data_IF_938019030837
#
_entry.id   IF_938019030837
#
_cell.length_a   1.000
_cell.length_b   1.000
_cell.length_c   1.000
_cell.angle_alpha   90.00
_cell.angle_beta   90.00
_cell.angle_gamma   90.00
#
_symmetry.space_group_name_H-M   'P 1'
#
loop_
_entity.id
_entity.type
_entity.pdbx_description
1 polymer ?
#
# COMPACT_ATOMS: atom_id res chain seq x y z
N UNK A 1 -11.37 -15.70 -17.85
CA UNK A 1 -10.64 -14.09 -17.71
C UNK A 1 -9.88 -14.29 -16.53
N UNK A 2 -8.95 -13.38 -16.06
CA UNK A 2 -8.55 -13.23 -14.87
C UNK A 2 -8.12 -11.59 -14.81
N UNK A 3 -8.34 -11.32 -13.79
CA UNK A 3 -8.38 -9.71 -13.06
C UNK A 3 -6.97 -9.93 -11.85
N UNK A 4 -6.17 -8.90 -11.77
CA UNK A 4 -5.13 -9.05 -10.91
C UNK A 4 -5.00 -7.14 -10.44
N UNK A 5 -5.28 -7.21 -9.37
CA UNK A 5 -5.60 -6.09 -8.67
C UNK A 5 -4.10 -5.95 -8.24
N UNK A 6 -3.81 -4.64 -8.00
CA UNK A 6 -2.43 -4.37 -7.14
C UNK A 6 -2.76 -3.74 -5.64
N UNK A 7 -2.52 -4.71 -4.78
CA UNK A 7 -2.49 -3.84 -3.27
C UNK A 7 -1.26 -3.57 -2.98
N UNK A 8 -0.59 -4.07 -0.93
CA UNK A 8 0.83 -3.74 -1.07
C UNK A 8 0.54 -4.66 0.37
N UNK A 9 1.44 -4.63 0.57
CA UNK A 9 1.94 -5.42 2.12
C UNK A 9 1.62 -4.45 3.16
N UNK A 10 1.58 -3.26 2.72
CA UNK A 10 0.56 -2.39 3.74
C UNK A 10 -1.06 -2.54 4.01
N UNK A 11 -1.43 -3.20 3.09
CA UNK A 11 -2.92 -3.45 2.66
C UNK A 11 -2.92 -5.23 3.34
N UNK A 12 -1.90 -5.49 4.01
CA UNK A 12 -2.18 -7.29 4.63
C UNK A 12 -1.38 -7.18 6.03
N UNK A 13 -0.59 -6.31 6.39
CA UNK A 13 0.38 -5.68 7.25
C UNK A 13 -0.72 -5.04 8.53
N UNK A 14 -0.75 -3.51 8.18
CA UNK A 14 -1.76 -2.04 8.60
C UNK A 14 -0.78 -1.42 9.31
N UNK A 15 0.46 -2.18 9.48
CA UNK A 15 1.56 -1.87 10.93
C UNK A 15 2.61 -0.83 10.18
N UNK A 16 2.14 0.38 9.28
CA UNK A 16 3.37 1.24 9.25
C UNK A 16 2.21 2.75 9.62
N UNK A 17 2.85 3.29 10.92
CA UNK A 17 2.23 4.59 10.93
C UNK A 17 2.52 6.06 10.67
N UNK A 18 1.58 6.94 10.12
CA UNK A 18 1.46 7.87 9.32
C UNK A 18 0.87 7.39 8.20
N UNK A 19 0.86 6.00 7.90
CA UNK A 19 0.14 5.62 6.27
C UNK A 19 -1.00 5.03 6.36
N UNK A 20 -1.83 5.34 7.23
CA UNK A 20 -3.05 4.67 8.02
C UNK A 20 -4.35 5.33 6.75
N UNK A 21 -4.54 6.35 5.75
CA UNK A 21 -5.10 6.43 4.47
C UNK A 21 -4.63 5.63 3.46
N UNK A 22 -3.40 5.73 3.39
CA UNK A 22 -2.71 4.49 2.16
C UNK A 22 -3.57 3.22 2.57
N UNK A 23 -2.50 2.37 4.09
CA UNK A 23 -2.89 1.21 4.12
C UNK A 23 -4.59 1.00 4.19
N UNK A 24 -5.63 1.35 4.66
CA UNK A 24 -7.51 1.37 4.77
C UNK A 24 -7.50 1.58 2.78
N UNK A 25 -7.11 2.04 2.11
CA UNK A 25 -7.49 2.20 0.37
C UNK A 25 -6.89 0.48 0.51
N UNK A 26 -5.59 0.13 0.24
CA UNK A 26 -5.01 -1.08 0.17
C UNK A 26 -5.78 -2.57 0.32
N UNK A 27 -5.82 -2.23 1.85
CA UNK A 27 -7.18 -3.32 2.21
C UNK A 27 -8.37 -3.15 1.71
N UNK A 28 -9.15 -2.50 1.39
CA UNK A 28 -10.15 -1.98 0.50
C UNK A 28 -10.02 -3.02 -0.94
N UNK A 29 -9.00 -2.77 -1.67
CA UNK A 29 -8.47 -3.44 -2.90
C UNK A 29 -8.99 -4.88 -2.49
N UNK A 30 -8.17 -5.75 -1.33
CA UNK A 30 -8.25 -6.82 -0.69
C UNK A 30 -9.79 -7.43 -0.84
N UNK A 31 -10.41 -6.31 -0.13
CA UNK A 31 -12.10 -6.55 0.03
C UNK A 31 -12.62 -6.95 -0.92
N UNK A 32 -12.47 -5.85 -2.28
CA UNK A 32 -12.81 -5.65 -3.33
C UNK A 32 -12.62 -7.14 -4.32
N UNK A 33 -11.25 -7.37 -4.13
CA UNK A 33 -10.82 -8.44 -5.11
C UNK A 33 -11.39 -9.73 -4.69
N UNK A 34 -11.26 -10.14 -3.51
CA UNK A 34 -11.98 -11.27 -3.18
C UNK A 34 -13.64 -11.44 -3.16
N UNK A 35 -14.55 -10.02 -3.06
CA UNK A 35 -15.53 -10.47 -3.92
C UNK A 35 -15.98 -10.43 -4.87
N UNK A 36 -15.20 -10.09 -5.87
CA UNK A 36 -15.24 -10.22 -7.05
C UNK A 36 -14.90 -11.79 -7.53
N UNK A 37 -13.67 -12.46 -6.86
CA UNK A 37 -13.67 -13.47 -6.98
C UNK A 37 -14.56 -14.50 -7.11
N UNK A 38 -15.35 -14.46 -5.88
CA UNK A 38 -16.84 -14.97 -5.27
C UNK A 38 -17.88 -14.73 -5.97
N UNK A 39 -18.02 -13.52 -6.60
CA UNK A 39 -18.89 -13.22 -7.61
C UNK A 39 -18.82 -13.81 -9.07
N UNK A 40 -17.52 -14.21 -9.26
CA UNK A 40 -16.98 -14.43 -11.25
C UNK A 40 -16.74 -15.61 -11.31
N UNK A 41 -16.99 -16.68 -10.07
CA UNK A 41 -16.65 -18.03 -10.27
C UNK A 41 -17.51 -18.92 -11.16
N UNK A 42 -18.77 -18.97 -10.86
CA UNK A 42 -19.83 -19.92 -11.66
C UNK A 42 -19.05 -19.14 -13.67
N UNK A 43 -18.63 -18.46 -13.98
CA UNK A 43 -18.25 -17.81 -15.25
C UNK A 43 -17.08 -17.92 -15.77
N UNK A 44 -15.94 -18.90 -14.68
CA UNK A 44 -14.83 -19.15 -14.94
C UNK A 44 -13.97 -18.18 -14.80
N UNK A 45 -14.41 -17.07 -14.35
CA UNK A 45 -13.00 -16.14 -14.30
C UNK A 45 -12.83 -15.56 -12.96
N UNK A 46 -11.22 -15.51 -12.45
CA UNK A 46 -10.73 -15.04 -11.68
C UNK A 46 -10.54 -13.69 -11.47
N UNK A 47 -10.47 -13.51 -9.89
CA UNK A 47 -9.63 -12.09 -9.64
C UNK A 47 -8.74 -12.52 -8.47
N UNK A 48 -7.52 -12.20 -8.00
CA UNK A 48 -6.64 -12.65 -7.74
C UNK A 48 -5.85 -10.49 -7.27
N UNK A 49 -5.51 -11.00 -5.64
CA UNK A 49 -4.92 -9.88 -5.19
C UNK A 49 -3.16 -9.71 -5.28
N UNK A 50 -2.60 -8.88 -5.89
CA UNK A 50 -1.07 -8.91 -5.57
C UNK A 50 -0.59 -7.76 -4.32
N UNK A 51 0.55 -8.56 -3.43
CA UNK A 51 0.86 -7.41 -2.56
C UNK A 51 2.48 -7.59 -2.59
N UNK A 52 2.56 -6.32 -3.36
CA UNK A 52 4.13 -5.70 -3.64
C UNK A 52 4.60 -5.62 -2.28
N UNK A 53 5.59 -5.95 -2.29
CA UNK A 53 6.72 -5.39 -0.72
C UNK A 53 7.33 -3.98 -1.64
N UNK A 54 8.70 -3.31 -0.99
CA UNK A 54 9.37 -2.31 -2.16
C UNK A 54 9.90 -2.81 -3.01
N UNK A 55 9.54 -2.04 -4.23
CA UNK A 55 10.42 -2.29 -5.20
C UNK A 55 10.83 -0.85 -5.93
N UNK A 56 11.95 -1.00 -6.81
CA UNK A 56 12.40 0.17 -7.17
C UNK A 56 10.72 1.05 -8.39
N UNK A 57 10.54 2.04 -8.09
CA UNK A 57 9.50 2.75 -8.47
C UNK A 57 9.97 4.31 -8.36
N UNK A 58 9.00 4.99 -8.85
CA UNK A 58 9.05 6.96 -8.58
C UNK A 58 7.98 6.97 -7.34
N UNK A 59 7.66 6.18 -6.83
CA UNK A 59 6.52 6.09 -5.69
C UNK A 59 7.00 6.80 -4.59
N UNK A 60 8.10 6.22 -3.86
CA UNK A 60 8.83 7.05 -2.96
C UNK A 60 9.77 8.82 -3.24
N UNK A 61 9.76 8.75 -4.53
CA UNK A 61 10.12 9.61 -4.57
C UNK A 61 9.36 11.41 -4.29
N UNK A 62 10.36 12.37 -4.19
CA UNK A 62 9.75 13.40 -3.13
C UNK A 62 8.66 13.82 -4.35
N UNK A 63 7.20 14.35 -3.94
CA UNK A 63 6.10 14.38 -4.58
C UNK A 63 5.15 13.76 -5.00
N UNK A 64 5.28 12.37 -5.26
CA UNK A 64 4.94 10.78 -5.51
C UNK A 64 3.67 10.68 -4.28
N UNK A 65 4.42 10.76 -2.95
CA UNK A 65 3.35 10.45 -1.78
C UNK A 65 2.94 11.73 -1.39
N UNK A 66 1.64 11.95 -0.40
CA UNK A 66 1.83 13.06 0.19
C UNK A 66 1.70 12.72 1.95
N UNK A 67 2.53 13.60 2.46
CA UNK A 67 2.67 13.23 3.92
C UNK A 67 1.53 14.56 4.66
N UNK A 68 1.23 14.53 6.57
CA UNK A 68 0.59 15.25 6.58
C UNK A 68 1.77 16.76 6.79
N UNK A 69 0.96 17.85 6.03
CA UNK A 69 1.36 19.23 5.73
C UNK A 69 1.86 19.66 7.47
N UNK A 70 1.01 19.54 8.22
CA UNK A 70 1.65 20.33 9.38
C UNK A 70 1.91 18.95 10.81
N UNK A 71 2.98 18.30 10.25
CA UNK A 71 2.93 17.49 11.80
C UNK A 71 3.37 18.07 12.81
N UNK A 72 2.53 16.83 13.81
CA UNK A 72 2.73 17.34 15.41
C UNK A 72 3.42 16.18 16.05
N UNK A 73 4.97 16.81 16.87
CA UNK A 73 5.57 16.16 17.69
C UNK A 73 4.92 14.63 18.44
N UNK A 74 3.57 14.71 18.69
CA UNK A 74 3.00 13.82 19.11
C UNK A 74 3.37 12.14 18.61
N UNK A 75 3.06 12.41 17.20
CA UNK A 75 3.12 11.09 16.02
C UNK A 75 5.06 10.45 15.97
N UNK A 76 5.23 10.22 17.04
CA UNK A 76 6.97 10.31 16.65
C UNK A 76 7.14 9.20 15.61
N UNK A 77 6.59 7.79 15.88
CA UNK A 77 6.68 6.87 14.84
C UNK A 77 6.32 6.75 13.71
N UNK A 78 5.17 7.86 13.46
CA UNK A 78 4.95 8.18 11.92
C UNK A 78 6.16 9.37 11.25
N UNK A 79 6.73 10.00 12.27
CA UNK A 79 7.99 10.71 11.18
C UNK A 79 8.80 9.65 11.27
N UNK A 80 9.51 9.13 12.14
CA UNK A 80 10.66 7.89 11.80
C UNK A 80 10.54 7.40 11.15
N UNK A 81 9.29 6.68 10.45
CA UNK A 81 8.93 5.79 9.41
C UNK A 81 8.63 6.32 7.91
N UNK A 82 8.56 7.58 8.15
CA UNK A 82 8.55 8.65 6.96
C UNK A 82 10.14 8.86 6.74
N UNK A 83 11.24 9.57 7.54
CA UNK A 83 12.28 9.46 7.33
C UNK A 83 13.34 8.30 6.62
N UNK A 84 12.95 6.87 7.54
CA UNK A 84 13.40 5.44 6.81
C UNK A 84 12.68 5.30 5.12
N UNK A 85 11.47 5.74 5.15
CA UNK A 85 10.96 5.77 3.68
C UNK A 85 11.52 6.86 2.79
N UNK A 86 12.00 8.11 2.87
CA UNK A 86 11.99 9.17 2.13
C UNK A 86 14.01 8.89 1.70
N UNK A 87 14.39 8.49 2.44
CA UNK A 87 16.25 8.46 3.01
C UNK A 87 16.71 7.34 3.19
N UNK A 88 15.92 6.00 3.46
CA UNK A 88 16.77 4.54 3.13
C UNK A 88 16.27 3.70 2.73
N UNK A 89 15.26 3.78 2.11
CA UNK A 89 14.26 3.08 1.63
C UNK A 89 14.42 3.77 -0.12
N UNK A 90 13.95 5.33 -0.30
CA UNK A 90 14.04 5.35 -1.28
C UNK A 90 15.11 5.50 -2.36
N UNK A 91 15.27 4.63 -3.61
CA UNK A 91 16.72 4.83 -4.45
C UNK A 91 17.40 3.39 -3.93
N UNK A 92 16.96 2.72 -3.09
CA UNK A 92 17.44 1.37 -2.37
C UNK A 92 16.44 0.30 -2.57
N UNK A 93 15.74 0.32 -2.84
CA UNK A 93 14.39 -0.86 -3.19
C UNK A 93 15.32 -2.30 -3.33
N UNK A 94 14.80 -3.29 -2.90
CA UNK A 94 15.55 -4.55 -3.22
C UNK A 94 14.92 -4.36 -4.79
#
# INVERSE_FOLDING_TARGET
GAFFNISSIAGFLGTFPGWGIYNATKFAVVGLTEALSAETKSMGISATVVYPGYFKTNFLLQGSLRTAAHPIADYTEARELETVHNEHISGNQP
#
